data_IF_874012040227
#
_entry.id   IF_874012040227
#
_cell.length_a   1.000
_cell.length_b   1.000
_cell.length_c   1.000
_cell.angle_alpha   90.00
_cell.angle_beta   90.00
_cell.angle_gamma   90.00
#
_symmetry.space_group_name_H-M   'P 1'
#
loop_
_entity.id
_entity.type
_entity.pdbx_description
1 polymer ?
#
# COMPACT_ATOMS: atom_id res chain seq x y z
N UNK A 1 19.16 -16.63 6.13
CA UNK A 1 19.55 -15.54 6.88
C UNK A 1 19.68 -14.73 5.87
N UNK A 2 19.39 -13.89 4.93
CA UNK A 2 18.88 -12.95 4.10
C UNK A 2 17.44 -12.83 4.36
N UNK A 3 17.15 -13.71 4.00
CA UNK A 3 15.13 -13.51 3.75
C UNK A 3 14.50 -13.70 4.90
N UNK A 4 15.34 -14.56 6.16
CA UNK A 4 14.93 -13.94 7.64
C UNK A 4 15.07 -12.91 8.62
N UNK A 5 16.15 -12.05 8.15
CA UNK A 5 16.83 -11.03 8.35
C UNK A 5 15.92 -9.42 7.51
N UNK A 6 14.98 -9.75 6.69
CA UNK A 6 14.70 -8.78 5.72
C UNK A 6 13.14 -9.45 6.34
N UNK A 7 12.39 -10.73 6.51
CA UNK A 7 11.28 -10.91 6.91
C UNK A 7 11.15 -10.36 8.59
N UNK A 8 11.90 -10.28 9.43
CA UNK A 8 12.11 -9.76 10.88
C UNK A 8 12.18 -7.98 10.55
N UNK A 9 12.66 -7.64 9.49
CA UNK A 9 12.90 -6.05 9.35
C UNK A 9 11.15 -5.76 9.12
N UNK A 10 10.69 -6.35 8.14
CA UNK A 10 8.96 -5.94 7.92
C UNK A 10 8.21 -6.30 8.82
N UNK A 11 8.26 -7.50 9.73
CA UNK A 11 7.12 -7.66 10.80
C UNK A 11 7.92 -6.73 11.39
N UNK A 12 8.57 -6.04 12.46
CA UNK A 12 9.08 -5.34 13.37
C UNK A 12 8.22 -3.99 13.14
N UNK A 13 8.90 -3.28 11.37
CA UNK A 13 8.67 -2.45 11.25
C UNK A 13 6.97 -1.75 10.92
N UNK A 14 6.94 -2.31 9.48
CA UNK A 14 5.48 -2.43 9.01
C UNK A 14 4.24 -2.74 10.08
N UNK A 15 3.02 -2.03 9.46
CA UNK A 15 2.74 -1.72 8.14
C UNK A 15 2.51 -0.90 7.83
N UNK A 16 3.21 0.41 8.18
CA UNK A 16 3.19 1.53 7.60
C UNK A 16 4.39 1.70 7.64
N UNK A 17 4.95 2.42 6.24
CA UNK A 17 6.16 2.59 5.66
C UNK A 17 6.48 4.16 5.89
N UNK A 18 7.83 4.11 6.12
CA UNK A 18 8.73 5.92 6.19
C UNK A 18 8.24 6.54 5.05
N UNK A 19 8.55 5.34 4.15
CA UNK A 19 8.03 6.85 2.75
C UNK A 19 7.55 5.43 1.81
N UNK A 20 6.97 6.04 1.24
CA UNK A 20 6.17 5.32 -0.23
C UNK A 20 6.86 5.57 -1.18
N UNK A 21 7.05 4.64 -2.46
CA UNK A 21 7.82 4.19 -3.67
C UNK A 21 8.19 5.84 -4.33
N UNK A 22 7.73 6.61 -4.19
CA UNK A 22 7.91 7.96 -4.68
C UNK A 22 9.15 8.97 -4.04
N UNK A 23 9.20 8.56 -2.52
CA UNK A 23 10.20 8.86 -1.35
C UNK A 23 10.22 10.04 -1.12
N UNK A 24 8.44 10.17 -0.68
CA UNK A 24 7.66 11.28 -0.39
C UNK A 24 7.22 11.50 0.95
N UNK A 25 6.22 10.14 1.50
CA UNK A 25 5.13 10.27 2.60
C UNK A 25 5.14 9.31 3.09
N UNK A 26 5.09 9.06 4.38
CA UNK A 26 5.21 7.81 5.63
C UNK A 26 3.56 7.55 5.57
N UNK A 27 3.06 6.41 5.44
CA UNK A 27 2.07 6.14 5.89
C UNK A 27 1.76 4.93 5.35
N UNK A 28 0.09 4.21 5.15
CA UNK A 28 -0.32 3.02 4.32
C UNK A 28 -0.32 3.48 3.33
N UNK A 29 0.60 3.02 2.37
CA UNK A 29 0.60 2.93 0.64
C UNK A 29 -0.06 1.69 0.31
N UNK A 30 -0.96 1.71 -0.78
CA UNK A 30 -1.87 0.58 -1.29
C UNK A 30 -0.56 -0.36 -1.89
N UNK A 31 1.10 0.63 -2.68
CA UNK A 31 1.57 -0.49 -2.94
C UNK A 31 2.92 -0.97 -2.31
N UNK A 32 2.79 -0.30 -1.27
CA UNK A 32 3.90 -0.53 -0.46
C UNK A 32 3.06 -2.29 0.51
N UNK A 33 1.78 -1.67 1.00
CA UNK A 33 1.28 -3.04 1.64
C UNK A 33 0.96 -4.08 0.76
N UNK A 34 1.06 -4.08 -0.52
CA UNK A 34 1.26 -5.04 -1.65
C UNK A 34 2.49 -5.95 -1.42
N UNK A 35 3.68 -4.94 -1.47
CA UNK A 35 5.30 -5.63 -1.61
C UNK A 35 5.25 -6.12 -0.54
N UNK A 36 5.01 -5.58 0.97
CA UNK A 36 5.41 -6.39 2.14
C UNK A 36 4.52 -7.32 2.34
N UNK A 37 2.71 -7.52 2.13
CA UNK A 37 2.43 -8.51 2.42
C UNK A 37 2.82 -9.86 1.56
N UNK A 38 3.27 -9.62 0.02
CA UNK A 38 3.91 -10.83 -0.84
C UNK A 38 4.85 -11.35 -0.53
N UNK A 39 5.54 -10.37 0.03
CA UNK A 39 7.23 -10.45 0.93
C UNK A 39 6.98 -11.44 1.86
N UNK A 40 5.86 -11.29 2.56
CA UNK A 40 5.89 -11.93 3.81
C UNK A 40 5.33 -13.59 3.24
N UNK A 41 4.84 -13.59 2.41
CA UNK A 41 3.83 -14.81 1.97
C UNK A 41 5.15 -16.11 1.51
N UNK A 42 5.73 -15.27 0.12
CA UNK A 42 6.91 -15.79 -0.35
C UNK A 42 7.84 -16.10 0.69
N UNK A 43 8.19 -15.02 1.89
CA UNK A 43 9.36 -15.70 3.04
C UNK A 43 8.71 -16.71 3.82
N UNK A 44 7.59 -16.60 4.09
CA UNK A 44 7.16 -17.81 4.55
C UNK A 44 7.06 -19.43 4.04
N UNK A 45 6.98 -19.37 2.95
CA UNK A 45 6.81 -20.40 2.22
C UNK A 45 8.22 -21.25 1.90
N UNK A 46 9.49 -20.08 2.15
CA UNK A 46 10.88 -20.42 2.00
C UNK A 46 11.34 -21.13 2.92
N UNK A 47 10.33 -20.34 4.36
CA UNK A 47 10.79 -21.01 6.00
C UNK A 47 10.10 -22.66 5.66
N UNK A 48 8.93 -22.35 5.69
CA UNK A 48 7.85 -23.27 5.34
C UNK A 48 9.10 -25.05 4.62
N UNK A 49 9.08 -24.78 3.71
CA UNK A 49 10.79 -25.40 2.72
C UNK A 49 11.27 -26.04 3.63
N UNK A 50 12.54 -24.91 4.85
CA UNK A 50 13.33 -25.37 5.46
C UNK A 50 12.64 -25.86 6.85
N UNK A 51 11.25 -26.22 6.81
CA UNK A 51 10.94 -26.63 8.35
C UNK A 51 10.77 -26.24 9.33
N UNK A 52 11.11 -24.65 9.13
CA UNK A 52 10.97 -23.79 10.25
C UNK A 52 8.79 -23.00 10.38
N UNK A 53 8.58 -24.13 10.87
CA UNK A 53 6.63 -23.92 11.39
C UNK A 53 6.74 -22.87 12.10
N UNK A 54 6.81 -22.51 13.20
CA UNK A 54 6.55 -21.53 13.78
C UNK A 54 6.86 -19.84 12.78
N UNK A 55 7.96 -19.55 12.72
CA UNK A 55 8.06 -18.05 11.89
C UNK A 55 7.35 -18.36 10.65
N UNK A 56 7.23 -19.68 9.71
CA UNK A 56 6.30 -19.39 8.80
C UNK A 56 4.76 -19.17 9.18
N UNK A 57 4.53 -19.51 10.43
CA UNK A 57 2.85 -19.21 10.84
C UNK A 57 3.12 -17.72 11.25
N UNK A 58 4.04 -17.38 11.71
CA UNK A 58 3.84 -15.99 12.20
C UNK A 58 3.72 -14.85 11.01
N UNK A 59 4.74 -15.43 10.05
CA UNK A 59 4.65 -14.51 8.64
C UNK A 59 3.14 -14.35 8.26
N UNK A 60 2.74 -15.78 7.55
CA UNK A 60 1.21 -15.67 7.35
C UNK A 60 0.30 -15.22 8.68
N UNK A 61 0.03 -15.26 9.24
CA UNK A 61 -0.89 -14.39 10.27
C UNK A 61 -0.95 -13.05 10.10
N UNK A 62 0.58 -12.70 10.05
CA UNK A 62 0.66 -11.54 9.81
C UNK A 62 0.24 -10.69 8.57
N UNK A 63 0.66 -11.24 7.61
CA UNK A 63 -0.09 -10.92 6.05
C UNK A 63 -0.82 -10.63 6.07
N UNK A 64 -1.81 -12.01 6.88
CA UNK A 64 -3.26 -12.15 6.77
C UNK A 64 -4.18 -10.81 7.28
N UNK A 65 -3.54 -10.52 8.75
CA UNK A 65 -3.95 -9.30 9.32
C UNK A 65 -4.07 -7.98 8.77
N UNK A 66 -2.78 -8.24 7.83
CA UNK A 66 -2.74 -6.67 7.29
C UNK A 66 -3.61 -6.64 5.56
N UNK A 67 -3.56 -7.92 4.95
CA UNK A 67 -4.41 -7.77 3.95
C UNK A 67 -6.32 -7.64 4.12
N UNK A 68 -6.23 -8.30 5.26
CA UNK A 68 -7.97 -8.08 5.70
C UNK A 68 -8.18 -6.63 6.02
N UNK A 69 -7.01 -5.88 6.26
CA UNK A 69 -7.35 -4.07 6.23
C UNK A 69 -6.60 -3.56 5.65
N UNK A 70 -6.52 -3.46 4.70
CA UNK A 70 -6.00 -2.94 3.31
C UNK A 70 -6.98 -1.69 3.61
N UNK A 71 -8.77 -2.14 2.85
CA UNK A 71 -9.66 -1.27 2.40
C UNK A 71 -9.89 -0.39 3.77
N UNK A 72 -9.75 -0.74 5.30
CA UNK A 72 -9.97 0.44 6.10
C UNK A 72 -8.78 1.43 6.32
N UNK A 73 -7.59 1.20 6.20
CA UNK A 73 -7.23 1.75 5.77
C UNK A 73 -6.42 3.00 4.54
N UNK A 74 -7.04 2.27 3.17
CA UNK A 74 -6.53 2.82 2.06
C UNK A 74 -7.88 3.31 0.98
N UNK A 75 -8.95 2.82 1.35
CA UNK A 75 -10.45 3.39 0.68
C UNK A 75 -11.11 4.05 1.65
N UNK A 76 -11.38 4.93 0.23
CA UNK A 76 -11.99 6.27 0.66
C UNK A 76 -13.34 5.96 -0.05
N UNK A 77 -14.62 6.55 0.17
CA UNK A 77 -16.08 6.91 0.07
C UNK A 77 -16.77 7.58 -0.44
N UNK A 78 -17.48 8.85 -0.98
CA UNK A 78 -18.24 9.58 -0.48
C UNK A 78 -17.13 10.55 -0.55
N UNK A 79 -16.46 11.12 -1.19
CA UNK A 79 -15.43 12.26 -1.82
C UNK A 79 -15.61 13.05 -3.05
N UNK A 80 -15.60 14.22 -3.05
CA UNK A 80 -15.56 15.09 -4.05
C UNK A 80 -14.83 14.69 -5.40
N UNK A 81 -13.41 14.13 -5.27
CA UNK A 81 -13.59 13.48 -6.29
C UNK A 81 -13.89 11.81 -6.91
N UNK A 82 -14.54 11.23 -5.80
CA UNK A 82 -15.46 10.31 -6.38
C UNK A 82 -16.54 10.38 -7.36
N UNK A 83 -16.78 11.43 -6.41
CA UNK A 83 -18.47 11.97 -7.34
C UNK A 83 -17.67 12.78 -8.71
N UNK A 84 -16.62 13.12 -8.99
CA UNK A 84 -16.26 13.90 -10.23
C UNK A 84 -16.10 12.75 -11.15
N UNK A 85 -15.48 11.64 -10.19
CA UNK A 85 -15.06 10.44 -11.25
C UNK A 85 -16.08 9.46 -11.74
N UNK A 86 -17.62 9.71 -11.32
CA UNK A 86 -18.67 8.88 -11.00
C UNK A 86 -18.65 7.83 -10.31
N UNK A 87 -17.51 6.98 -9.10
CA UNK A 87 -17.65 6.41 -8.47
C UNK A 87 -17.80 6.41 -6.98
N UNK A 88 -18.22 5.35 -5.91
CA UNK A 88 -18.91 4.87 -4.95
C UNK A 88 -17.40 5.79 -3.62
N UNK A 89 -16.04 5.50 -4.32
CA UNK A 89 -15.16 5.08 -3.36
C UNK A 89 -13.87 4.60 -4.53
N UNK A 90 -12.77 4.93 -4.09
CA UNK A 90 -11.30 4.69 -4.79
C UNK A 90 -10.13 4.21 -3.23
N UNK A 91 -9.00 3.84 -3.97
CA UNK A 91 -7.99 3.46 -3.20
C UNK A 91 -7.26 4.78 -3.23
N UNK A 92 -6.60 5.45 -2.00
CA UNK A 92 -6.07 6.57 -2.17
C UNK A 92 -4.17 6.77 -2.48
N UNK A 93 -3.61 7.08 -2.44
CA UNK A 93 -2.08 6.96 -2.41
C UNK A 93 -1.39 6.17 -1.24
N UNK A 94 -1.78 7.45 -0.10
CA UNK A 94 -1.44 6.84 0.94
C UNK A 94 -1.92 7.46 1.89
N UNK A 95 -2.22 7.05 3.25
CA UNK A 95 -3.45 7.27 4.66
C UNK A 95 -2.16 7.76 5.86
N UNK A 96 -1.98 9.22 6.57
CA UNK A 96 -1.23 8.84 7.31
C UNK A 96 -1.94 7.65 8.29
N UNK A 97 -0.54 7.23 9.35
CA UNK A 97 -0.62 6.77 10.25
C UNK A 97 -1.10 6.86 11.10
N UNK A 98 -2.08 6.00 11.72
CA UNK A 98 -3.04 6.25 13.29
C UNK A 98 -2.52 6.65 13.97
N UNK A 99 -2.55 7.73 14.36
CA UNK A 99 -2.39 8.83 15.70
C UNK A 99 -3.51 8.35 16.48
N UNK A 100 -3.22 8.41 17.68
CA UNK A 100 -4.15 7.90 19.07
C UNK A 100 -5.25 8.68 18.55
N UNK A 101 -5.54 9.79 17.69
CA UNK A 101 -6.31 10.67 17.94
C UNK A 101 -7.89 10.23 16.66
N UNK A 102 -7.63 9.98 15.24
CA UNK A 102 -8.43 9.95 14.59
C UNK A 102 -9.29 9.32 14.28
N UNK A 103 -10.28 9.07 13.68
CA UNK A 103 -10.94 7.78 13.64
C UNK A 103 -11.04 6.84 12.51
N UNK A 104 -9.79 7.38 11.83
CA UNK A 104 -9.32 6.04 10.60
C UNK A 104 -8.04 7.09 10.18
N UNK A 105 -7.41 6.56 9.63
CA UNK A 105 -5.86 6.68 8.96
C UNK A 105 -6.04 7.62 8.26
N UNK A 106 -7.33 7.30 7.58
CA UNK A 106 -7.39 8.18 5.99
C UNK A 106 -7.99 9.25 5.86
N UNK A 107 -8.39 9.63 7.33
CA UNK A 107 -9.14 11.14 7.34
C UNK A 107 -8.17 12.16 7.77
N UNK A 108 -6.52 12.25 7.65
CA UNK A 108 -5.39 12.91 7.76
C UNK A 108 -4.74 13.85 6.61
N UNK A 109 -4.17 14.68 6.96
CA UNK A 109 -3.78 15.29 5.93
C UNK A 109 -1.93 14.87 5.55
N UNK A 110 -1.60 14.71 3.96
CA UNK A 110 -0.32 14.36 3.33
C UNK A 110 0.27 15.71 3.17
N UNK A 111 1.71 15.23 3.38
CA UNK A 111 2.15 16.86 2.80
C UNK A 111 2.83 16.58 1.29
N UNK A 112 2.39 17.29 0.50
CA UNK A 112 3.24 17.33 -1.55
C UNK A 112 3.81 17.46 -1.06
N UNK A 113 5.52 16.98 -1.52
CA UNK A 113 6.56 17.59 -1.41
C UNK A 113 6.70 18.06 -3.15
N UNK A 114 8.05 19.16 -2.82
CA UNK A 114 8.04 19.55 -4.40
C UNK A 114 7.07 20.71 -4.92
N UNK A 115 6.79 21.29 -4.20
CA UNK A 115 5.80 23.06 -4.33
C UNK A 115 6.07 23.88 -3.34
N UNK A 116 5.92 24.86 -4.11
CA UNK A 116 5.52 25.87 -2.97
C UNK A 116 5.03 25.81 -1.67
N UNK A 117 5.68 26.34 -0.19
CA UNK A 117 5.05 25.61 0.54
C UNK A 117 3.64 26.49 1.41
N UNK A 118 3.06 26.92 0.42
CA UNK A 118 1.75 27.27 0.99
C UNK A 118 0.27 26.34 0.20
N UNK A 119 1.16 25.34 -0.63
CA UNK A 119 0.30 24.32 -1.41
C UNK A 119 0.75 22.77 -1.28
N UNK A 120 1.13 22.42 0.18
CA UNK A 120 1.94 21.31 -0.19
C UNK A 120 0.74 20.79 0.97
N UNK A 121 -0.14 20.89 1.77
CA UNK A 121 -0.89 20.42 2.68
C UNK A 121 -2.20 19.76 1.74
N UNK A 122 -2.73 18.77 1.52
CA UNK A 122 -3.83 18.39 1.12
C UNK A 122 -4.20 17.08 1.76
N UNK A 123 -5.69 17.08 1.86
CA UNK A 123 -6.56 16.12 2.55
C UNK A 123 -6.37 14.35 2.25
N UNK A 124 -5.52 13.01 2.09
CA UNK A 124 -4.75 12.14 2.32
C UNK A 124 -6.10 11.63 0.72
N UNK A 125 -7.70 11.61 1.58
CA UNK A 125 -9.02 11.05 0.48
C UNK A 125 -8.81 11.89 -0.98
N UNK A 126 -7.99 13.08 -1.26
CA UNK A 126 -8.02 14.10 -2.07
C UNK A 126 -6.44 13.75 -3.19
N UNK A 127 -6.02 12.78 -2.84
CA UNK A 127 -4.80 12.32 -3.96
C UNK A 127 -4.74 11.11 -3.89
N UNK A 128 -5.43 10.99 -5.26
CA UNK A 128 -4.95 9.62 -6.36
C UNK A 128 -3.93 9.35 -6.96
N UNK A 129 -3.43 7.78 -7.23
CA UNK A 129 -2.15 7.46 -7.55
C UNK A 129 -2.59 6.03 -8.36
N UNK A 130 -1.84 5.84 -9.48
CA UNK A 130 -1.87 4.08 -10.18
C UNK A 130 -1.25 3.11 -9.15
N UNK A 131 -0.31 3.60 -8.32
CA UNK A 131 0.54 2.90 -7.27
C UNK A 131 -0.76 1.77 -6.43
N UNK A 132 -2.13 2.36 -6.48
CA UNK A 132 -3.14 0.97 -6.10
C UNK A 132 -3.50 -0.07 -6.94
N UNK A 133 -2.84 0.29 -8.29
CA UNK A 133 -3.11 -1.23 -9.53
C UNK A 133 -1.79 -2.43 -8.65
N UNK A 134 -0.74 -2.20 -7.77
CA UNK A 134 -0.17 -2.84 -7.40
C UNK A 134 -0.95 -3.90 -6.32
N UNK A 135 -1.97 -3.69 -5.55
CA UNK A 135 -2.86 -4.40 -5.14
C UNK A 135 -3.07 -5.88 -6.30
N UNK A 136 -3.21 -5.92 -7.69
CA UNK A 136 -3.52 -6.72 -8.58
C UNK A 136 -1.72 -7.53 -9.18
N UNK A 137 -1.05 -6.26 -9.24
CA UNK A 137 0.08 -6.79 -9.67
C UNK A 137 1.00 -8.16 -8.80
N UNK A 138 0.34 -7.97 -7.05
CA UNK A 138 1.05 -8.30 -6.53
C UNK A 138 0.18 -9.89 -5.72
N UNK A 139 -1.49 -9.47 -6.58
CA UNK A 139 -1.96 -10.77 -6.03
C UNK A 139 -2.93 -10.78 -4.95
N UNK A 140 -2.85 -9.35 -4.70
CA UNK A 140 -4.41 -9.54 -3.28
C UNK A 140 -5.31 -9.10 -3.78
N UNK A 141 -6.05 -8.55 -4.72
CA UNK A 141 -6.96 -8.07 -5.43
C UNK A 141 -7.40 -8.57 -6.81
N UNK A 142 -8.56 -9.01 -6.93
CA UNK A 142 -8.80 -9.05 -8.22
C UNK A 142 -8.99 -8.30 -9.54
N UNK A 143 -8.38 -8.76 -10.37
CA UNK A 143 -8.50 -7.11 -11.68
C UNK A 143 -10.02 -6.37 -11.63
N UNK A 144 -11.07 -7.60 -11.12
CA UNK A 144 -12.02 -7.30 -11.86
C UNK A 144 -13.12 -6.91 -10.52
N UNK A 145 -12.00 -6.80 -9.22
CA UNK A 145 -12.61 -6.15 -7.89
C UNK A 145 -13.39 -5.44 -8.15
N UNK A 146 -14.72 -4.42 -7.61
CA UNK A 146 -15.27 -3.50 -7.86
C UNK A 146 -14.82 -1.78 -7.09
N UNK A 147 -13.63 -2.71 -6.74
CA UNK A 147 -12.71 -1.10 -5.79
C UNK A 147 -12.09 -1.35 -6.60
N UNK A 148 -11.02 -2.21 -7.07
CA UNK A 148 -9.87 -1.79 -8.17
C UNK A 148 -10.75 -1.38 -9.55
N UNK A 149 -12.05 -1.95 -10.10
CA UNK A 149 -12.65 -1.16 -11.37
C UNK A 149 -12.79 0.25 -11.30
N UNK A 150 -13.70 0.86 -9.80
CA UNK A 150 -13.77 2.67 -9.56
C UNK A 150 -12.36 3.25 -9.36
N UNK A 151 -11.59 2.80 -8.56
CA UNK A 151 -10.06 3.10 -8.55
C UNK A 151 -9.16 3.17 -9.93
N UNK A 152 -9.60 2.10 -10.71
CA UNK A 152 -8.86 2.68 -12.36
C UNK A 152 -9.88 3.64 -12.86
N UNK A 153 -11.38 3.95 -13.12
CA UNK A 153 -11.84 4.78 -13.01
C UNK A 153 -11.37 6.04 -12.65
N UNK A 154 -11.13 6.66 -11.49
CA UNK A 154 -10.70 7.66 -10.63
C UNK A 154 -9.55 7.80 -11.26
N UNK A 155 -8.53 6.75 -11.73
CA UNK A 155 -7.05 7.37 -11.77
C UNK A 155 -7.11 7.92 -13.15
N UNK A 156 -8.06 7.17 -14.16
CA UNK A 156 -8.50 7.78 -15.38
C UNK A 156 -8.91 9.08 -15.40
N UNK A 157 -9.43 10.06 -14.95
CA UNK A 157 -10.37 11.07 -14.44
C UNK A 157 -9.34 12.15 -14.31
N UNK A 158 -8.04 11.63 -13.12
CA UNK A 158 -7.70 12.51 -12.36
C UNK A 158 -6.24 12.83 -13.05
N UNK A 159 -5.95 11.74 -13.41
CA UNK A 159 -4.52 11.46 -13.71
C UNK A 159 -3.81 11.47 -15.17
N UNK A 160 -4.68 11.16 -15.74
CA UNK A 160 -4.38 10.73 -17.24
C UNK A 160 -4.32 11.74 -18.39
N UNK A 161 -3.12 11.29 -18.93
CA UNK A 161 -2.75 12.75 -19.99
C UNK A 161 -2.94 12.17 -21.57
N UNK A 162 -3.53 12.29 -22.46
CA UNK A 162 -4.05 12.26 -23.48
C UNK A 162 -2.75 12.75 -24.65
N UNK A 163 -2.04 12.22 -25.16
CA UNK A 163 -0.65 12.59 -25.76
C UNK A 163 -0.53 12.09 -26.99
N UNK A 164 -0.31 12.75 -28.60
CA UNK A 164 -0.04 12.24 -29.52
C UNK A 164 0.44 10.80 -30.08
N UNK A 165 1.21 10.15 -29.14
CA UNK A 165 1.85 9.02 -28.89
C UNK A 165 0.95 7.83 -28.16
N UNK A 166 -0.34 8.03 -27.54
CA UNK A 166 -1.23 7.41 -26.94
C UNK A 166 -1.44 8.00 -25.08
N UNK A 167 -2.37 7.51 -24.07
CA UNK A 167 -2.39 8.28 -23.06
C UNK A 167 -1.04 7.33 -22.04
N UNK A 168 -0.92 8.58 -21.05
CA UNK A 168 0.28 8.35 -20.02
C UNK A 168 -0.42 8.85 -18.88
N UNK A 169 0.06 8.34 -18.08
CA UNK A 169 -0.50 8.83 -16.56
C UNK A 169 0.66 9.78 -15.92
N UNK A 170 0.26 10.67 -15.00
CA UNK A 170 1.21 11.13 -13.46
C UNK A 170 0.99 10.19 -12.22
N UNK A 171 2.23 10.38 -11.59
CA UNK A 171 2.28 9.75 -10.31
C UNK A 171 1.17 9.65 -9.68
N UNK A 172 0.46 10.68 -9.07
CA UNK A 172 -0.19 11.45 -7.92
C UNK A 172 -1.23 12.48 -8.25
N UNK A 173 -2.03 12.87 -7.91
CA UNK A 173 -2.96 13.92 -7.92
C UNK A 173 -1.82 15.29 -7.60
N UNK A 174 -1.56 16.03 -8.08
CA UNK A 174 -0.74 17.22 -7.88
C UNK A 174 0.94 18.00 -7.73
N UNK A 175 1.24 16.09 -7.98
CA UNK A 175 2.71 16.10 -8.27
C UNK A 175 3.65 17.47 -8.85
N UNK A 176 5.05 17.54 -8.15
CA UNK A 176 5.59 18.76 -8.55
C UNK A 176 7.25 18.43 -8.95
N UNK A 177 7.16 17.50 -8.74
CA UNK A 177 8.45 16.53 -9.26
C UNK A 177 8.81 16.77 -11.14
N UNK A 178 8.69 18.08 -11.87
CA UNK A 178 9.24 17.49 -13.06
C UNK A 178 9.78 19.64 -13.34
N UNK A 179 9.71 19.66 -14.44
CA UNK A 179 9.94 21.36 -15.27
C UNK A 179 8.99 21.67 -14.96
N UNK A 180 9.58 23.38 -14.48
CA UNK A 180 8.05 24.37 -14.24
C UNK A 180 7.30 24.50 -15.23
N UNK A 181 6.41 25.29 -15.74
CA UNK A 181 5.20 25.64 -16.55
C UNK A 181 5.87 26.40 -17.76
N UNK A 182 7.28 26.88 -17.69
CA UNK A 182 7.99 27.65 -18.64
C UNK A 182 8.74 26.62 -19.13
N UNK A 183 8.80 25.34 -18.36
CA UNK A 183 9.77 24.36 -19.55
C UNK A 183 10.94 24.70 -18.36
N UNK A 184 11.50 25.87 -18.09
CA UNK A 184 12.72 25.49 -16.62
C UNK A 184 12.92 24.14 -16.31
N UNK A 185 14.36 23.71 -15.81
CA UNK A 185 14.59 22.63 -15.50
C UNK A 185 13.65 22.92 -13.59
N UNK A 186 13.32 21.92 -12.76
CA UNK A 186 13.30 21.25 -11.90
C UNK A 186 14.02 21.93 -10.94
N UNK A 187 13.86 22.56 -9.70
CA UNK A 187 14.73 23.36 -8.70
C UNK A 187 14.70 22.86 -7.70
N UNK A 188 13.53 21.82 -7.29
CA UNK A 188 12.95 22.13 -5.72
C UNK A 188 11.89 21.76 -5.97
N UNK A 189 11.27 22.60 -6.97
CA UNK A 189 9.73 22.78 -7.20
C UNK A 189 9.20 22.61 -8.55
N UNK A 190 7.95 22.71 -9.07
CA UNK A 190 7.76 22.49 -10.59
C UNK A 190 6.59 21.56 -10.38
N UNK A 191 6.57 20.81 -11.65
CA UNK A 191 5.04 20.31 -11.99
C UNK A 191 5.21 19.06 -12.51
N UNK A 192 4.95 17.66 -11.97
CA UNK A 192 5.06 16.58 -12.57
C UNK A 192 4.58 16.09 -14.07
N UNK A 193 5.16 15.76 -14.80
CA UNK A 193 5.44 15.06 -15.88
C UNK A 193 4.50 13.76 -15.93
N UNK A 194 3.79 13.29 -17.32
CA UNK A 194 3.44 11.97 -17.34
C UNK A 194 4.31 10.83 -17.13
N UNK A 195 4.88 9.92 -17.17
CA UNK A 195 5.61 8.59 -16.90
C UNK A 195 5.24 7.72 -17.57
N UNK A 196 6.03 7.45 -18.66
CA UNK A 196 5.67 6.03 -19.92
C UNK A 196 5.69 5.10 -18.83
N UNK A 197 6.42 4.52 -17.56
CA UNK A 197 6.72 3.71 -16.84
C UNK A 197 5.22 2.83 -16.61
N UNK A 198 3.93 4.03 -16.05
CA UNK A 198 3.09 4.28 -15.52
C UNK A 198 2.14 3.56 -16.60
N UNK A 199 2.45 3.77 -18.02
CA UNK A 199 1.82 3.06 -19.15
C UNK A 199 1.96 1.56 -18.89
N UNK A 200 2.94 1.05 -18.58
CA UNK A 200 3.80 -0.47 -18.78
C UNK A 200 2.83 -1.21 -17.60
N UNK A 201 2.64 -0.45 -15.90
CA UNK A 201 2.07 -0.58 -15.22
C UNK A 201 0.54 -0.86 -15.18
N UNK A 202 -0.07 0.06 -16.27
CA UNK A 202 -1.60 0.00 -16.57
C UNK A 202 -1.87 -1.34 -17.29
N UNK A 203 -0.65 -1.66 -18.32
CA UNK A 203 -0.59 -2.74 -19.35
C UNK A 203 -0.67 -4.04 -18.78
N UNK A 204 0.11 -4.28 -17.63
CA UNK A 204 0.10 -4.98 -16.79
C UNK A 204 -1.14 -6.04 -15.95
N UNK A 205 -2.09 -4.66 -15.73
CA UNK A 205 -3.34 -4.59 -15.02
C UNK A 205 -4.13 -5.04 -16.18
N UNK A 206 -4.44 -4.28 -17.85
CA UNK A 206 -4.93 -4.54 -18.11
C UNK A 206 -5.08 -6.17 -18.93
N UNK A 207 -3.53 -6.55 -19.31
CA UNK A 207 -3.51 -7.81 -19.19
C UNK A 207 -4.28 -9.05 -18.00
N UNK A 208 -3.85 -8.80 -16.93
CA UNK A 208 -4.68 -9.50 -15.65
C UNK A 208 -6.14 -8.90 -16.05
N UNK A 209 -6.46 -8.30 -16.42
CA UNK A 209 -8.15 -8.42 -16.31
C UNK A 209 -8.82 -8.79 -17.68
N UNK A 210 -7.91 -9.53 -18.67
CA UNK A 210 -8.02 -10.51 -19.94
C UNK A 210 -8.29 -9.52 -20.84
N UNK A 211 -7.80 -8.01 -21.12
CA UNK A 211 -7.83 -7.11 -21.92
C UNK A 211 -6.21 -7.08 -22.73
N UNK A 212 -6.29 -8.40 -23.40
CA UNK A 212 -4.83 -8.44 -24.21
C UNK A 212 -4.45 -7.41 -25.03
N UNK A 213 -5.91 -7.13 -25.77
CA UNK A 213 -5.40 -6.19 -27.26
C UNK A 213 -4.88 -4.25 -26.80
N UNK A 214 -5.49 -4.38 -25.36
CA UNK A 214 -5.51 -3.21 -24.84
C UNK A 214 -4.20 -2.93 -24.07
N UNK A 215 -3.65 -4.51 -23.24
CA UNK A 215 -1.92 -4.26 -23.14
C UNK A 215 -0.82 -3.79 -24.52
N UNK A 216 -1.68 -4.99 -25.21
CA UNK A 216 -0.62 -4.47 -26.66
C UNK A 216 -0.61 -2.93 -26.87
N UNK A 217 -1.68 -1.69 -26.98
CA UNK A 217 -1.63 -0.84 -27.57
C UNK A 217 -1.09 -0.10 -26.02
N UNK A 218 -1.33 0.06 -25.46
CA UNK A 218 0.01 0.62 -24.41
C UNK A 218 1.40 0.54 -24.35
N UNK A 219 1.60 -1.33 -24.56
CA UNK A 219 2.84 -1.34 -25.00
C UNK A 219 3.56 -0.48 -26.51
N UNK A 220 2.82 -0.06 -26.99
CA UNK A 220 2.88 0.75 -28.48
C UNK A 220 3.23 2.22 -27.93
N UNK A 221 2.19 2.61 -26.64
CA UNK A 221 2.49 3.63 -26.40
C UNK A 221 3.74 3.99 -25.63
N UNK A 222 4.27 2.93 -24.99
CA UNK A 222 5.02 2.90 -23.67
C UNK A 222 6.49 3.07 -25.01
N UNK A 223 6.82 2.22 -26.03
CA UNK A 223 7.98 2.33 -26.94
C UNK A 223 7.82 3.48 -27.64
N UNK A 224 6.81 3.92 -27.83
CA UNK A 224 6.74 5.72 -28.94
C UNK A 224 7.50 6.61 -27.84
N UNK A 225 7.57 6.60 -26.39
CA UNK A 225 8.19 7.56 -25.52
C UNK A 225 8.98 7.45 -25.60
N UNK A 226 10.04 6.35 -26.32
CA UNK A 226 11.41 6.67 -26.73
C UNK A 226 11.67 7.86 -26.83
N UNK A 227 13.06 8.46 -26.64
CA UNK A 227 13.80 8.98 -27.33
C UNK A 227 14.68 8.66 -28.74
N UNK A 228 15.12 9.11 -29.90
CA UNK A 228 15.77 8.84 -30.99
C UNK A 228 16.62 7.19 -30.64
N UNK A 229 17.24 7.37 -29.88
CA UNK A 229 18.33 6.45 -29.48
C UNK A 229 17.16 4.56 -28.93
N UNK A 230 15.74 5.01 -28.48
CA UNK A 230 15.49 3.76 -28.03
C UNK A 230 15.63 3.82 -26.98
N UNK A 231 16.18 4.74 -25.90
CA UNK A 231 16.15 4.89 -24.29
C UNK A 231 15.30 5.36 -23.70
N UNK A 232 13.92 4.65 -22.91
CA UNK A 232 13.16 5.11 -22.61
C UNK A 232 12.92 6.00 -21.30
N UNK A 233 12.45 7.61 -21.39
CA UNK A 233 13.10 8.29 -20.03
C UNK A 233 12.04 7.94 -18.67
N UNK A 234 12.26 9.07 -17.61
CA UNK A 234 11.50 8.64 -16.97
C UNK A 234 10.05 9.63 -17.43
N UNK A 235 10.02 10.86 -17.81
CA UNK A 235 9.37 11.48 -17.75
C UNK A 235 9.26 12.07 -19.35
N UNK A 236 8.04 12.34 -19.78
CA UNK A 236 7.62 13.13 -20.99
C UNK A 236 6.64 14.25 -20.86
N UNK A 237 7.52 15.43 -21.95
CA UNK A 237 6.74 16.62 -21.97
C UNK A 237 5.03 16.68 -22.86
N UNK A 238 4.51 17.43 -21.69
CA UNK A 238 2.74 17.52 -21.98
C UNK A 238 2.26 18.67 -22.17
N UNK A 239 3.00 19.93 -22.81
CA UNK A 239 2.79 20.61 -23.17
C UNK A 239 3.20 21.16 -24.52
N UNK A 240 2.67 22.38 -24.95
CA UNK A 240 3.04 22.62 -26.65
C UNK A 240 4.40 22.86 -26.60
N UNK A 241 5.44 22.96 -28.17
CA UNK A 241 6.68 22.74 -28.14
C UNK A 241 7.24 23.88 -27.68
N UNK A 242 8.26 23.83 -26.85
CA UNK A 242 9.49 24.31 -26.32
C UNK A 242 10.74 24.23 -27.06
N UNK A 243 10.79 24.61 -27.91
CA UNK A 243 11.97 24.28 -29.11
C UNK A 243 12.94 25.14 -28.07
N UNK A 244 13.49 26.21 -27.69
CA UNK A 244 14.30 26.70 -27.20
C UNK A 244 15.03 26.17 -25.87
N UNK A 245 13.97 25.07 -25.49
CA UNK A 245 14.40 24.17 -24.34
C UNK A 245 14.91 23.19 -24.48
N UNK A 246 14.62 22.33 -25.96
CA UNK A 246 14.46 20.88 -26.73
C UNK A 246 13.43 19.88 -26.28
N UNK A 247 11.71 21.18 -25.84
CA UNK A 247 10.76 20.36 -25.27
C UNK A 247 10.27 20.04 -26.32
N UNK A 248 9.00 18.96 -26.26
CA UNK A 248 8.57 18.70 -27.26
C UNK A 248 7.26 17.98 -27.05
N UNK A 249 6.17 18.22 -27.35
CA UNK A 249 4.85 17.60 -27.04
C UNK A 249 4.97 15.91 -27.41
N UNK A 250 4.88 14.86 -26.31
CA UNK A 250 5.32 14.14 -26.09
C UNK A 250 6.49 12.82 -26.74
N UNK A 251 7.46 13.74 -26.12
CA UNK A 251 8.58 13.43 -26.30
C UNK A 251 9.60 13.40 -24.54
N UNK A 252 10.65 12.23 -24.33
CA UNK A 252 11.56 13.02 -23.34
C UNK A 252 11.55 14.18 -22.56
N UNK A 253 11.18 14.66 -21.52
CA UNK A 253 11.45 16.06 -21.03
C UNK A 253 13.05 15.73 -20.41
N UNK A 254 13.59 16.72 -19.44
CA UNK A 254 14.83 16.73 -18.63
C UNK A 254 15.00 15.63 -17.76
N UNK A 255 13.92 15.23 -17.31
CA UNK A 255 14.17 14.30 -16.55
C UNK A 255 14.90 13.28 -16.89
N UNK A 256 15.21 11.83 -15.63
CA UNK A 256 15.98 11.16 -16.28
C UNK A 256 16.16 10.11 -17.51
N UNK A 257 16.93 9.69 -18.22
CA UNK A 257 16.82 8.79 -19.42
C UNK A 257 18.21 8.66 -19.77
N UNK A 258 18.52 7.58 -19.50
CA UNK A 258 17.87 6.18 -19.08
C UNK A 258 16.78 6.37 -18.15
N UNK A 259 15.63 5.95 -18.01
CA UNK A 259 15.32 5.21 -16.51
C UNK A 259 15.08 3.63 -16.85
N UNK A 260 16.48 3.13 -15.98
CA UNK A 260 16.30 1.41 -15.66
C UNK A 260 15.10 0.62 -15.10
N UNK A 261 14.15 1.38 -14.27
CA UNK A 261 13.16 1.04 -13.90
C UNK A 261 12.26 0.79 -14.97
N UNK A 262 11.45 2.08 -16.16
CA UNK A 262 11.18 1.61 -17.38
C UNK A 262 11.14 0.87 -18.16
N UNK A 263 13.10 0.52 -18.54
CA UNK A 263 13.25 -0.96 -19.15
C UNK A 263 13.18 -1.91 -18.60
N UNK A 264 13.45 -2.16 -17.42
CA UNK A 264 12.72 -3.41 -16.41
C UNK A 264 11.23 -3.53 -16.91
N UNK A 265 9.94 -2.54 -16.98
CA UNK A 265 8.90 -2.83 -17.17
C UNK A 265 8.82 -2.36 -18.42
N UNK A 266 9.23 -2.74 -19.18
CA UNK A 266 9.01 -2.65 -20.65
C UNK A 266 9.59 -4.32 -21.31
N UNK A 267 10.49 -5.45 -20.53
CA UNK A 267 11.00 -6.37 -20.67
C UNK A 267 10.15 -7.30 -20.13
N UNK A 268 9.55 -6.65 -18.98
CA UNK A 268 8.64 -7.74 -18.08
C UNK A 268 7.31 -7.50 -18.54
N UNK A 269 6.74 -6.45 -19.70
CA UNK A 269 5.87 -6.24 -20.18
C UNK A 269 5.46 -7.24 -21.52
N UNK A 270 6.70 -7.11 -22.27
CA UNK A 270 6.74 -8.58 -23.63
C UNK A 270 7.31 -9.67 -23.08
N UNK A 271 7.66 -10.21 -21.68
CA UNK A 271 7.42 -11.16 -21.28
C UNK A 271 6.10 -12.18 -20.96
N UNK A 272 5.58 -10.68 -20.30
CA UNK A 272 3.68 -11.06 -20.09
C UNK A 272 2.99 -11.60 -20.85
N UNK A 273 2.99 -10.61 -22.32
CA UNK A 273 2.23 -10.40 -23.03
C UNK A 273 2.32 -11.50 -24.53
N UNK A 274 3.54 -11.77 -24.21
CA UNK A 274 3.62 -13.24 -24.80
C UNK A 274 3.45 -14.54 -24.16
N UNK A 275 3.38 -14.33 -22.78
CA UNK A 275 3.12 -15.39 -22.20
C UNK A 275 1.42 -15.64 -21.76
N UNK A 276 0.89 -14.46 -21.97
CA UNK A 276 -0.65 -14.18 -21.73
C UNK A 276 -0.99 -13.78 -20.84
N UNK A 277 0.07 -13.79 -19.45
CA UNK A 277 0.18 -13.77 -18.12
C UNK A 277 1.47 -12.31 -17.47
N UNK A 278 0.78 -11.87 -16.32
CA UNK A 278 1.72 -10.97 -15.86
C UNK A 278 2.54 -11.60 -15.40
N UNK A 279 3.95 -11.68 -16.42
CA UNK A 279 5.18 -12.63 -15.46
C UNK A 279 5.60 -12.22 -13.99
N UNK A 280 5.73 -11.58 -13.44
CA UNK A 280 6.16 -11.17 -12.14
C UNK A 280 5.28 -11.65 -11.08
N UNK A 281 3.84 -11.92 -10.95
CA UNK A 281 2.91 -11.83 -10.32
C UNK A 281 3.45 -13.10 -8.96
N UNK A 282 3.26 -12.51 -7.94
CA UNK A 282 3.39 -13.95 -7.07
C UNK A 282 2.62 -15.10 -6.82
N UNK A 283 2.95 -15.93 -7.01
CA UNK A 283 1.18 -17.00 -6.91
C UNK A 283 0.80 -16.85 -5.42
N UNK A 284 1.42 -16.51 -4.04
CA UNK A 284 0.89 -16.87 -2.89
C UNK A 284 -0.82 -16.24 -2.97
N UNK A 285 -0.26 -14.74 -2.91
CA UNK A 285 -1.49 -13.96 -3.07
C UNK A 285 -2.33 -14.54 -4.01
N UNK A 286 -2.15 -14.88 -5.21
CA UNK A 286 -3.50 -15.19 -5.90
C UNK A 286 -4.24 -16.40 -4.96
N UNK A 287 -3.82 -17.37 -4.66
CA UNK A 287 -3.94 -18.86 -4.23
C UNK A 287 -4.81 -18.46 -2.73
N UNK A 288 -4.26 -17.88 -1.69
CA UNK A 288 -4.64 -17.14 -0.52
C UNK A 288 -5.41 -16.26 -0.48
N UNK A 289 -5.90 -15.09 -0.96
CA UNK A 289 -6.57 -14.27 -0.81
C UNK A 289 -7.77 -14.53 -2.34
N UNK A 290 -7.12 -14.36 -3.38
CA UNK A 290 -8.14 -14.16 -4.32
C UNK A 290 -9.02 -15.58 -4.70
N UNK A 291 -8.23 -16.59 -4.68
CA UNK A 291 -8.84 -18.41 -4.57
C UNK A 291 -9.38 -18.92 -3.14
N UNK A 292 -8.54 -19.09 -2.51
CA UNK A 292 -9.13 -19.05 -1.25
C UNK A 292 -9.91 -18.39 -0.23
N UNK A 293 -9.98 -17.20 -0.68
CA UNK A 293 -10.53 -15.59 0.11
C UNK A 293 -10.09 -16.21 1.83
N UNK A 294 -9.15 -16.46 1.77
CA UNK A 294 -8.48 -16.39 3.27
C UNK A 294 -8.23 -14.55 4.10
N UNK A 295 -9.44 -15.09 4.96
CA UNK A 295 -9.05 -13.71 6.11
C UNK A 295 -8.31 -14.47 7.41
N UNK A 296 -7.89 -12.95 8.44
CA UNK A 296 -7.09 -13.17 9.39
C UNK A 296 -7.91 -13.50 10.53
N UNK A 297 -8.02 -14.73 11.58
CA UNK A 297 -9.29 -14.85 12.75
C UNK A 297 -8.27 -14.09 14.12
N UNK A 298 -7.26 -13.01 13.68
CA UNK A 298 -6.71 -12.14 14.59
C UNK A 298 -6.53 -10.74 13.86
N UNK A 299 -6.55 -9.97 15.34
CA UNK A 299 -6.15 -8.36 14.55
C UNK A 299 -4.56 -8.42 15.49
N UNK A 300 -4.06 -7.63 15.40
CA UNK A 300 -2.40 -7.19 15.99
C UNK A 300 -2.94 -5.86 16.43
N UNK A 301 -2.39 -5.95 17.81
CA UNK A 301 -2.12 -4.50 18.28
C UNK A 301 -0.89 -4.17 18.65
N UNK A 302 -0.24 -3.18 18.67
CA UNK A 302 1.22 -2.63 18.91
C UNK A 302 1.09 -0.96 19.65
N UNK A 303 2.02 -1.02 20.06
CA UNK A 303 2.60 0.80 20.39
C UNK A 303 2.52 1.53 19.49
N UNK A 304 3.15 0.95 18.03
CA UNK A 304 3.18 1.88 17.06
C UNK A 304 2.03 1.41 15.71
N UNK A 305 1.22 0.54 16.18
CA UNK A 305 -0.17 0.83 15.69
C UNK A 305 -1.40 0.45 16.81
N UNK A 306 -1.73 1.29 17.81
CA UNK A 306 -2.50 1.27 18.30
C UNK A 306 -4.29 1.13 17.90
N UNK A 307 -4.95 0.07 17.53
CA UNK A 307 -6.23 -0.31 16.74
C UNK A 307 -6.82 0.10 18.03
N UNK A 308 -7.68 1.04 17.55
CA UNK A 308 -9.18 0.48 18.58
C UNK A 308 -10.27 0.28 19.06
N UNK A 309 -10.37 -1.21 17.44
CA UNK A 309 -11.46 -1.76 17.67
C UNK A 309 -11.04 -2.73 16.48
N UNK A 310 -11.66 -4.30 16.96
CA UNK A 310 -11.23 -5.29 16.25
C UNK A 310 -13.19 -5.88 15.91
N UNK A 311 -13.09 -6.57 14.33
CA UNK A 311 -14.28 -7.22 14.02
C UNK A 311 -14.61 -8.50 14.91
N UNK A 312 -15.66 -8.63 15.39
CA UNK A 312 -16.77 -9.68 16.56
C UNK A 312 -16.22 -10.95 16.14
N UNK A 313 -15.48 -11.56 17.01
CA UNK A 313 -15.11 -13.33 16.25
C UNK A 313 -14.17 -13.23 16.12
N UNK A 314 -13.15 -12.41 16.07
CA UNK A 314 -11.69 -12.30 16.19
C UNK A 314 -10.54 -12.24 17.07
N UNK A 315 -9.59 -12.92 17.39
CA UNK A 315 -8.28 -12.66 18.35
C UNK A 315 -8.22 -11.32 18.39
N UNK A 316 -7.80 -11.29 19.84
CA UNK A 316 -6.72 -9.72 19.86
C UNK A 316 -5.11 -10.43 20.27
N UNK A 317 -4.22 -10.05 19.52
CA UNK A 317 -2.72 -10.27 19.46
C UNK A 317 -2.23 -8.97 19.70
N UNK A 318 -1.49 -9.10 21.17
CA UNK A 318 -0.67 -7.92 21.72
C UNK A 318 0.66 -8.30 21.49
N UNK A 319 1.30 -7.32 20.89
CA UNK A 319 3.14 -7.42 20.26
C UNK A 319 3.56 -6.79 20.62
N UNK A 320 4.88 -7.24 21.64
CA UNK A 320 5.56 -5.93 22.37
C UNK A 320 7.10 -6.06 21.68
N UNK A 321 7.74 -5.41 21.85
CA UNK A 321 9.01 -5.05 21.94
C UNK A 321 10.33 -6.01 22.95
N UNK A 322 9.41 -6.07 24.28
CA UNK A 322 9.99 -6.43 25.04
C UNK A 322 9.29 -7.92 26.04
N UNK A 323 9.73 -8.28 27.04
CA UNK A 323 8.85 -9.48 27.65
C UNK A 323 7.62 -8.68 28.44
N UNK A 324 6.43 -9.18 28.73
CA UNK A 324 5.33 -8.22 29.81
C UNK A 324 4.84 -8.89 29.59
N UNK A 325 3.89 -8.85 30.66
CA UNK A 325 2.45 -9.29 30.89
C UNK A 325 0.94 -8.37 30.75
N UNK A 326 0.64 -8.75 29.58
CA UNK A 326 -0.85 -7.92 29.33
C UNK A 326 -1.40 -7.88 30.80
N UNK A 327 -2.34 -7.27 31.52
CA UNK A 327 -2.99 -6.78 32.39
C UNK A 327 -4.66 -6.15 31.97
N UNK A 328 -5.43 -7.25 31.53
CA UNK A 328 -6.62 -6.93 30.87
C UNK A 328 -8.02 -7.60 31.64
N UNK A 329 -8.64 -6.43 31.08
CA UNK A 329 -10.49 -7.31 31.93
C UNK A 329 -11.24 -6.78 30.40
N UNK A 330 -12.54 -7.39 30.31
CA UNK A 330 -13.75 -7.26 29.07
C UNK A 330 -14.97 -6.55 30.22
N UNK A 331 -14.93 -6.30 31.61
CA UNK A 331 -15.76 -6.12 32.89
C UNK A 331 -15.61 -5.10 33.31
N UNK A 332 -15.13 -3.84 33.03
CA UNK A 332 -14.52 -2.63 33.30
C UNK A 332 -13.67 -3.27 34.83
N UNK A 333 -12.79 -4.10 34.71
CA UNK A 333 -11.69 -4.68 35.74
C UNK A 333 -12.56 -4.93 37.26
N UNK A 334 -13.97 -5.82 37.08
CA UNK A 334 -14.54 -6.46 37.57
C UNK A 334 -13.64 -7.94 37.79
N UNK A 335 -13.57 -8.60 36.96
CA UNK A 335 -12.37 -9.58 36.45
C UNK A 335 -11.42 -9.00 35.86
N UNK A 336 -10.19 -9.95 36.11
CA UNK A 336 -9.16 -9.74 36.03
C UNK A 336 -8.33 -10.91 35.75
N UNK A 337 -7.60 -10.84 34.42
CA UNK A 337 -6.87 -11.67 33.84
C UNK A 337 -5.07 -10.85 33.12
N UNK A 338 -4.33 -12.05 33.64
CA UNK A 338 -3.16 -11.94 33.65
C UNK A 338 -2.48 -12.79 32.44
N UNK A 339 -2.05 -12.35 31.08
CA UNK A 339 -1.37 -12.94 30.35
C UNK A 339 -0.29 -12.76 29.65
N UNK A 340 1.03 -14.06 29.88
CA UNK A 340 2.38 -13.39 29.80
C UNK A 340 2.84 -13.23 28.48
N UNK A 341 3.80 -12.62 27.64
CA UNK A 341 4.02 -12.79 25.91
C UNK A 341 5.14 -14.08 26.27
N UNK A 342 4.94 -14.46 25.01
CA UNK A 342 6.33 -15.28 24.82
C UNK A 342 6.91 -14.75 23.38
N UNK A 343 8.11 -15.04 23.09
CA UNK A 343 9.07 -14.61 22.27
C UNK A 343 8.88 -15.21 21.37
N UNK A 344 8.65 -14.85 20.33
CA UNK A 344 8.56 -15.27 18.40
C UNK A 344 10.28 -15.79 17.66
N UNK A 345 10.59 -16.44 16.44
CA UNK A 345 11.68 -16.58 16.49
C UNK A 345 12.14 -14.77 15.55
N UNK A 346 11.13 -13.99 15.49
CA UNK A 346 11.25 -12.57 15.12
C UNK A 346 11.71 -11.54 15.93
N UNK A 347 12.09 -12.08 17.11
CA UNK A 347 12.40 -11.52 18.99
C UNK A 347 11.28 -10.65 18.74
N UNK A 348 9.85 -10.72 18.70
CA UNK A 348 8.97 -10.54 19.01
C UNK A 348 7.99 -11.13 19.95
N UNK A 349 7.82 -10.37 20.82
CA UNK A 349 7.25 -10.66 22.33
C UNK A 349 5.56 -10.70 21.75
N UNK A 350 4.86 -11.64 21.99
CA UNK A 350 3.47 -11.47 21.88
C UNK A 350 2.57 -12.17 22.72
N UNK A 351 1.33 -12.18 22.69
CA UNK A 351 -0.09 -12.86 23.42
C UNK A 351 -1.07 -12.73 22.72
N UNK A 352 -2.09 -14.18 21.97
CA UNK A 352 -3.56 -13.62 21.92
C UNK A 352 -4.19 -13.94 22.92
N UNK A 353 -5.06 -12.83 23.01
CA UNK A 353 -6.22 -12.41 24.22
C UNK A 353 -7.36 -13.42 23.51
N UNK A 354 -8.36 -14.50 24.19
CA UNK A 354 -9.08 -14.96 24.23
C UNK A 354 -10.64 -14.57 23.54
N UNK A 355 -11.25 -12.96 23.05
CA UNK A 355 -11.82 -12.32 23.13
C UNK A 355 -12.67 -12.72 22.10
N UNK A 356 -12.14 -13.54 21.06
CA UNK A 356 -13.32 -13.93 19.87
C UNK A 356 -14.60 -14.27 20.30
N UNK A 357 -14.93 -14.51 21.45
CA UNK A 357 -16.32 -15.26 22.48
C UNK A 357 -17.07 -13.61 22.79
N UNK A 358 -16.23 -12.44 22.50
CA UNK A 358 -17.43 -11.52 23.38
C UNK A 358 -17.93 -11.22 22.66
N UNK A 359 -19.27 -10.08 23.47
CA UNK A 359 -20.34 -9.54 22.38
C UNK A 359 -19.61 -8.67 21.80
N UNK A 360 -20.38 -7.66 20.96
CA UNK A 360 -20.89 -6.71 20.03
C UNK A 360 -20.83 -5.69 21.25
N UNK A 361 -20.12 -4.59 21.12
CA UNK A 361 -20.10 -3.44 21.85
C UNK A 361 -19.36 -3.84 23.54
N UNK A 362 -18.72 -5.02 23.76
CA UNK A 362 -17.73 -5.30 24.41
C UNK A 362 -16.57 -4.67 24.65
N UNK A 363 -15.73 -3.33 25.59
CA UNK A 363 -14.87 -2.92 25.72
C UNK A 363 -13.42 -3.86 26.14
N UNK A 364 -12.49 -3.86 25.63
CA UNK A 364 -11.55 -4.94 26.11
C UNK A 364 -10.63 -3.68 26.80
N UNK A 365 -10.39 -3.83 27.80
CA UNK A 365 -9.07 -2.46 28.86
C UNK A 365 -8.02 -3.68 29.13
N UNK A 366 -6.92 -2.90 28.89
CA UNK A 366 -5.89 -3.94 29.13
C UNK A 366 -4.79 -2.74 29.29
N UNK A 367 -3.58 -2.94 30.22
CA UNK A 367 -2.63 -2.53 30.50
C UNK A 367 -1.28 -3.54 30.49
N UNK A 368 0.21 -3.21 31.02
CA UNK A 368 1.35 -3.80 30.51
C UNK A 368 1.64 -3.52 32.25
N UNK A 369 2.15 -4.80 32.89
CA UNK A 369 3.45 -4.86 33.21
C UNK A 369 4.95 -5.19 33.25
N UNK A 370 6.16 -4.66 33.13
CA UNK A 370 7.20 -4.66 32.68
C UNK A 370 8.12 -5.71 33.67
N UNK A 371 7.81 -7.14 33.36
CA UNK A 371 8.64 -8.06 34.98
C UNK A 371 10.40 -7.56 35.06
N UNK A 372 11.29 -6.70 33.66
CA UNK A 372 12.34 -6.59 33.70
C UNK A 372 12.35 -5.23 34.80
N UNK A 373 12.00 -4.52 34.48
CA UNK A 373 11.90 -3.46 34.68
C UNK A 373 11.37 -3.41 36.37
N UNK A 374 10.34 -4.22 36.72
CA UNK A 374 9.64 -4.27 38.14
C UNK A 374 8.81 -2.64 37.85
N UNK A 375 7.88 -2.13 36.76
CA UNK A 375 6.97 -1.24 36.65
C UNK A 375 5.92 -1.74 35.72
N UNK A 376 4.67 -0.69 36.46
CA UNK A 376 3.20 -0.64 35.56
C UNK A 376 4.07 0.31 34.52
N UNK A 377 2.98 0.31 32.96
CA UNK A 377 3.02 1.19 31.93
C UNK A 377 2.10 2.38 32.72
N UNK A 378 1.22 2.21 33.87
CA UNK A 378 0.19 3.71 34.31
C UNK A 378 -0.34 4.15 33.06
N UNK A 379 -0.68 3.52 32.02
CA UNK A 379 -1.58 4.15 31.14
C UNK A 379 -2.60 2.98 30.51
N UNK A 380 -3.72 2.70 30.83
CA UNK A 380 -4.46 1.82 30.59
C UNK A 380 -5.15 2.18 28.97
N UNK A 381 -5.26 1.10 28.08
CA UNK A 381 -5.46 0.99 26.32
C UNK A 381 -6.79 -0.27 26.60
N UNK A 382 -7.62 0.59 25.28
CA UNK A 382 -8.80 -0.06 24.88
C UNK A 382 -8.94 -0.09 23.55
N UNK A 383 -9.80 -1.89 23.89
CA UNK A 383 -10.32 -1.78 21.93
C UNK A 383 -11.69 -2.65 22.15
N UNK A 384 -12.39 -1.32 21.49
CA UNK A 384 -13.86 -2.24 21.10
C UNK A 384 -13.91 -3.57 20.17
N UNK A 385 -15.51 -4.31 20.96
CA UNK A 385 -15.49 -5.23 19.68
C UNK A 385 -16.75 -4.86 18.71
N UNK A 386 -16.36 -4.51 17.33
CA UNK A 386 -17.10 -3.36 16.53
C UNK A 386 -18.50 -4.89 15.79
N UNK A 387 -19.13 -4.30 14.78
CA UNK A 387 -19.80 -5.24 13.74
C UNK A 387 -18.51 -5.77 13.22
N UNK A 388 -18.73 -6.96 13.11
CA UNK A 388 -17.93 -8.06 11.37
C UNK A 388 -18.28 -6.99 10.67
N UNK A 389 -16.70 -6.71 9.59
CA UNK A 389 -16.83 -5.76 8.53
C UNK A 389 -17.83 -6.23 7.68
N UNK A 390 -18.71 -5.44 7.17
CA UNK A 390 -19.57 -5.89 6.56
C UNK A 390 -19.25 -5.76 4.97
N UNK A 391 -19.74 -6.43 4.15
CA UNK A 391 -19.62 -7.55 2.63
C UNK A 391 -19.42 -5.59 1.95
#
# INVERSE_FOLDING_TARGET
AMIENAAAYVVRNGPVTGEDRWEEDAGYSPFTLAVEIAGLLAAADMLDACGKNEPTNYLRETADCWNDQIERWTYVTGTDAGAKAGVEGYYVRIAPPDDGGAASPKDGFVPIKNRPPADTDRPAEAIISPDALALVRFGLRAADDPRILNTVKAIDAELRCDLPLGPLWYRYSGDGYGEHEDGSPFDGTGQGRPWPLLAGERAHYELAAGRKDRAAQLLETFERSAGVGGLLPEQVWDRPDTPDRELWLGKPSGSAMPLVWAHAEHIKLLRSLRDGAVFDLPPQGVERYIKGKTVSPLRTWRFNNKIRSIPAGKLLRVELSAPGVVHWSSDKWLTVQDSRTAENAFGIHLVDLPVNRLQQGTTIVFTFFWPEAMRWENVDFTVAIDQPNGQ
#
